data_IF_953682970212
#
_entry.id   IF_953682970212
#
_cell.length_a   1.000
_cell.length_b   1.000
_cell.length_c   1.000
_cell.angle_alpha   90.00
_cell.angle_beta   90.00
_cell.angle_gamma   90.00
#
_symmetry.space_group_name_H-M   'P 1'
#
loop_
_entity.id
_entity.type
_entity.pdbx_description
1 polymer ?
#
# COMPACT_ATOMS: atom_id res chain seq x y z
N UNK A 1 23.13 18.11 -15.14
CA UNK A 1 22.07 18.16 -14.54
C UNK A 1 21.81 17.99 -13.25
N UNK A 2 21.61 18.11 -11.97
CA UNK A 2 21.68 17.63 -11.12
C UNK A 2 19.93 16.97 -10.74
N UNK A 3 19.61 16.07 -10.90
CA UNK A 3 18.74 15.04 -10.16
C UNK A 3 18.01 15.62 -9.13
N UNK A 4 16.76 16.02 -9.85
CA UNK A 4 15.49 16.64 -8.73
C UNK A 4 14.36 15.03 -8.56
N UNK A 5 14.32 14.82 -7.74
CA UNK A 5 13.19 13.78 -7.46
C UNK A 5 12.36 14.11 -7.29
N UNK A 6 10.62 13.03 -7.73
CA UNK A 6 9.58 13.66 -7.78
C UNK A 6 9.20 12.88 -7.00
N UNK A 7 8.27 13.79 -5.89
CA UNK A 7 8.06 13.23 -4.18
C UNK A 7 6.78 13.32 -4.17
N UNK A 8 5.98 12.29 -3.87
CA UNK A 8 4.59 12.52 -3.62
C UNK A 8 4.11 11.79 -2.34
N UNK A 9 3.10 13.26 -1.45
CA UNK A 9 2.97 13.25 -0.27
C UNK A 9 1.73 12.54 -0.22
N UNK A 10 1.36 11.58 1.08
CA UNK A 10 -0.02 11.57 1.05
C UNK A 10 -0.35 12.04 2.62
N UNK A 11 -1.13 13.33 2.79
CA UNK A 11 -1.65 13.95 4.20
C UNK A 11 -2.62 13.59 4.57
N UNK A 12 -2.70 13.41 5.87
CA UNK A 12 -4.07 13.71 6.69
C UNK A 12 -4.47 14.80 6.70
N UNK A 13 -5.67 14.95 6.41
CA UNK A 13 -6.53 16.22 6.27
C UNK A 13 -6.82 16.52 7.84
N UNK A 14 -7.14 15.83 9.02
CA UNK A 14 -6.89 16.66 10.17
C UNK A 14 -5.58 16.69 10.25
N UNK A 15 -4.56 16.58 9.86
CA UNK A 15 -3.32 17.02 11.03
C UNK A 15 -1.95 17.23 9.96
N UNK A 16 -1.36 16.97 9.35
CA UNK A 16 -0.40 16.98 7.63
C UNK A 16 -1.02 18.34 6.98
N UNK A 17 -2.30 17.84 6.64
CA UNK A 17 -2.78 19.11 5.28
C UNK A 17 -2.60 20.48 6.08
N UNK A 18 -3.64 20.53 7.42
CA UNK A 18 -3.81 21.54 7.83
C UNK A 18 -2.33 22.31 8.02
N UNK A 19 -1.16 21.35 9.17
CA UNK A 19 -0.11 21.79 8.61
C UNK A 19 0.78 22.47 7.61
N UNK A 20 0.36 22.04 6.56
CA UNK A 20 0.84 22.48 5.25
C UNK A 20 -0.13 23.88 4.88
N UNK A 21 -1.53 23.84 5.22
CA UNK A 21 -2.38 24.82 4.88
C UNK A 21 -1.76 26.14 5.92
N UNK A 22 -1.79 25.71 6.86
CA UNK A 22 -0.85 26.80 8.39
C UNK A 22 0.41 27.20 7.67
N UNK A 23 1.61 26.70 6.87
CA UNK A 23 2.64 27.27 6.34
C UNK A 23 2.88 27.97 5.86
N UNK A 24 1.94 27.72 4.83
CA UNK A 24 1.85 28.63 3.37
C UNK A 24 0.99 29.78 3.66
N UNK A 25 0.01 29.74 4.89
CA UNK A 25 -0.22 31.18 5.63
C UNK A 25 0.68 31.85 6.18
N UNK A 26 1.52 31.26 6.46
CA UNK A 26 2.42 31.88 6.89
C UNK A 26 3.78 31.71 6.03
N UNK A 27 3.58 31.90 4.60
CA UNK A 27 4.76 31.88 3.66
C UNK A 27 6.17 31.06 4.05
N UNK A 28 5.70 29.87 4.70
CA UNK A 28 6.95 29.31 5.04
C UNK A 28 6.81 27.82 3.99
N UNK A 29 7.84 27.56 3.04
CA UNK A 29 8.18 26.64 1.99
C UNK A 29 8.84 25.67 2.45
N UNK A 30 8.51 24.59 1.83
CA UNK A 30 9.36 23.21 1.71
C UNK A 30 9.71 23.43 0.19
N UNK A 31 10.42 22.06 -0.13
CA UNK A 31 10.67 21.79 -1.64
C UNK A 31 10.32 21.47 -2.41
N UNK A 32 9.57 22.12 -3.51
CA UNK A 32 9.10 22.25 -4.60
C UNK A 32 8.60 20.98 -5.17
N UNK A 33 9.40 20.16 -5.11
CA UNK A 33 9.49 19.27 -6.14
C UNK A 33 8.27 18.25 -4.83
N UNK A 34 7.68 18.40 -4.12
CA UNK A 34 6.74 17.36 -3.22
C UNK A 34 5.35 18.09 -3.46
N UNK A 35 4.80 16.68 -3.84
CA UNK A 35 3.19 16.76 -4.35
C UNK A 35 2.42 16.16 -3.46
N UNK A 36 1.53 17.08 -2.61
CA UNK A 36 0.83 16.59 -1.27
C UNK A 36 -0.49 16.08 -2.07
N UNK A 37 -0.74 15.19 -1.82
CA UNK A 37 -1.88 14.54 -2.04
C UNK A 37 -3.26 14.43 -0.67
N UNK A 38 -4.27 15.08 -0.61
CA UNK A 38 -4.59 15.33 0.55
C UNK A 38 -5.76 14.06 0.54
N UNK A 39 -5.97 13.54 1.80
CA UNK A 39 -6.98 12.10 2.26
C UNK A 39 -7.67 12.81 3.37
N UNK A 40 -8.95 12.30 3.05
CA UNK A 40 -9.64 12.64 4.79
C UNK A 40 -9.18 11.98 5.94
N UNK A 41 -8.82 10.74 5.89
CA UNK A 41 -7.82 9.83 6.74
C UNK A 41 -7.07 9.02 6.27
N UNK A 42 -5.70 8.78 6.84
CA UNK A 42 -5.08 8.09 6.28
C UNK A 42 -5.14 6.70 6.31
N UNK A 43 -6.16 6.28 7.32
CA UNK A 43 -6.83 4.47 7.29
C UNK A 43 -7.64 4.34 6.11
N UNK A 44 -7.84 4.87 5.29
CA UNK A 44 -7.87 4.71 4.04
C UNK A 44 -7.42 4.68 2.70
N UNK A 45 -6.12 4.97 3.08
CA UNK A 45 -5.11 4.73 2.06
C UNK A 45 -4.69 3.32 2.14
N UNK A 46 -4.88 2.90 0.40
CA UNK A 46 -4.83 1.29 0.52
C UNK A 46 -3.33 0.79 -0.34
N UNK A 47 -2.57 -0.26 0.20
CA UNK A 47 -1.29 -0.68 -0.54
C UNK A 47 -1.54 0.02 -1.80
N UNK A 48 -2.45 -0.60 -2.51
CA UNK A 48 -2.31 -0.25 -3.89
C UNK A 48 -1.71 1.41 -4.45
N UNK A 49 -2.35 2.27 -3.78
CA UNK A 49 -1.80 3.70 -3.99
C UNK A 49 -0.30 4.28 -3.73
N UNK A 50 -0.03 3.27 -2.64
CA UNK A 50 1.51 3.57 -2.79
C UNK A 50 2.59 2.83 -3.41
N UNK A 51 1.93 1.82 -4.14
CA UNK A 51 2.42 1.01 -5.18
C UNK A 51 2.36 2.10 -6.48
N UNK A 52 1.13 2.28 -6.76
CA UNK A 52 0.87 2.60 -7.83
C UNK A 52 1.43 4.38 -8.43
N UNK A 53 1.89 4.91 -7.09
CA UNK A 53 2.70 5.92 -6.79
C UNK A 53 4.13 5.97 -7.85
N UNK A 54 4.83 4.96 -7.40
CA UNK A 54 6.29 4.14 -7.70
C UNK A 54 5.53 3.90 -9.80
N UNK A 55 5.17 3.31 -10.12
CA UNK A 55 4.45 3.13 -11.26
C UNK A 55 3.99 4.47 -11.98
N UNK A 56 3.63 5.43 -11.69
CA UNK A 56 3.45 6.22 -11.70
C UNK A 56 4.77 7.30 -12.03
N UNK A 57 5.51 6.88 -11.67
CA UNK A 57 6.87 7.39 -11.76
C UNK A 57 7.54 8.73 -10.15
N UNK A 58 6.50 8.35 -9.49
CA UNK A 58 7.62 8.94 -8.08
C UNK A 58 8.75 8.38 -8.13
N UNK A 59 9.63 9.11 -7.36
CA UNK A 59 10.99 8.32 -6.95
C UNK A 59 11.07 8.47 -5.27
N UNK A 60 10.18 9.15 -4.88
CA UNK A 60 9.52 8.93 -3.17
C UNK A 60 8.32 9.04 -3.35
N UNK A 61 8.07 8.23 -1.69
CA UNK A 61 6.16 8.84 -1.32
C UNK A 61 7.02 8.81 0.33
N UNK A 62 6.35 9.65 0.92
CA UNK A 62 5.51 10.26 2.20
C UNK A 62 4.49 10.29 2.67
N UNK A 63 4.25 9.40 3.87
CA UNK A 63 2.89 9.40 4.06
C UNK A 63 3.18 10.05 5.38
N UNK A 64 2.42 11.28 5.76
CA UNK A 64 2.26 12.18 6.80
C UNK A 64 0.89 12.25 7.39
N UNK A 65 0.82 11.66 8.75
CA UNK A 65 -0.19 11.45 9.63
C UNK A 65 -0.37 12.00 10.89
N UNK A 66 -1.47 11.60 11.39
CA UNK A 66 -1.63 12.24 12.72
C UNK A 66 -0.86 11.53 13.74
N UNK A 67 -0.52 12.03 15.26
CA UNK A 67 0.74 11.59 16.03
C UNK A 67 -0.08 10.25 16.93
N UNK A 68 0.59 9.27 17.31
CA UNK A 68 -0.32 8.25 18.06
C UNK A 68 -0.89 9.02 19.50
N UNK A 69 -1.79 8.24 19.05
CA UNK A 69 -3.60 8.98 20.41
C UNK A 69 -4.23 9.53 19.99
N UNK A 70 -3.87 10.52 18.86
CA UNK A 70 -4.84 11.63 18.59
C UNK A 70 -5.43 11.83 17.00
N UNK A 71 -5.55 10.41 16.36
CA UNK A 71 -6.65 9.72 15.51
C UNK A 71 -8.03 10.52 15.33
N UNK A 72 -8.38 11.14 14.81
CA UNK A 72 -9.99 11.10 14.88
C UNK A 72 -10.54 9.98 14.56
N UNK A 73 -10.17 8.89 14.10
CA UNK A 73 -10.90 7.35 13.40
C UNK A 73 -10.04 6.33 14.30
N UNK A 74 -9.24 6.98 15.71
CA UNK A 74 -8.81 5.85 16.37
C UNK A 74 -7.18 5.55 16.26
N UNK A 75 -7.27 4.57 15.25
CA UNK A 75 -6.27 4.03 14.54
C UNK A 75 -6.34 3.46 13.45
N UNK A 76 -6.55 5.07 12.69
CA UNK A 76 -6.33 5.12 11.08
C UNK A 76 -4.65 5.51 10.64
N UNK A 77 -4.00 6.43 11.64
CA UNK A 77 -2.51 6.59 11.58
C UNK A 77 -1.76 5.10 11.76
N UNK A 78 -2.10 4.39 12.99
CA UNK A 78 -1.42 2.95 12.42
C UNK A 78 -2.02 2.07 11.48
N UNK A 79 -2.64 1.87 11.42
CA UNK A 79 -3.21 1.21 9.88
C UNK A 79 -2.47 1.78 8.92
N UNK A 80 -2.21 3.06 8.58
CA UNK A 80 -1.69 3.62 7.60
C UNK A 80 0.03 3.22 7.34
N UNK A 81 0.59 3.38 8.73
CA UNK A 81 1.85 2.78 9.07
C UNK A 81 2.11 1.52 8.94
N UNK A 82 1.23 0.16 9.31
CA UNK A 82 1.49 -0.73 8.86
C UNK A 82 1.18 -0.83 7.49
N UNK A 83 0.42 -0.05 6.63
CA UNK A 83 -0.06 -0.35 5.48
C UNK A 83 1.79 0.39 4.08
N UNK A 84 2.39 1.28 4.77
CA UNK A 84 3.50 2.01 4.49
C UNK A 84 4.72 0.57 5.25
N UNK A 85 4.57 -0.05 6.15
CA UNK A 85 5.49 -1.73 5.97
C UNK A 85 5.82 -2.45 5.50
N UNK A 86 4.26 -2.91 4.58
CA UNK A 86 3.67 -3.59 4.36
C UNK A 86 4.43 -3.34 2.49
N UNK A 87 4.44 -2.10 2.00
CA UNK A 87 5.34 -1.56 0.56
C UNK A 87 6.67 -0.97 0.85
N UNK A 88 7.14 -0.98 2.02
CA UNK A 88 8.22 -0.78 2.14
C UNK A 88 8.95 -2.36 1.90
N UNK A 89 8.68 -3.48 2.70
CA UNK A 89 9.10 -4.51 2.28
C UNK A 89 9.16 -5.15 0.82
N UNK A 90 7.65 -5.06 0.19
CA UNK A 90 7.94 -5.20 -1.32
C UNK A 90 8.28 -4.41 -2.23
N UNK A 91 8.76 -3.12 -2.23
CA UNK A 91 9.63 -2.56 -2.78
C UNK A 91 11.21 -2.53 -2.57
N UNK A 92 11.32 -3.31 -1.29
CA UNK A 92 12.73 -3.39 -1.20
C UNK A 92 13.14 -4.89 -2.02
N UNK A 93 11.84 -5.83 -1.97
CA UNK A 93 12.41 -6.51 -3.05
C UNK A 93 11.96 -6.82 -4.10
N UNK A 94 10.86 -5.94 -4.87
CA UNK A 94 11.39 -5.29 -6.35
C UNK A 94 12.43 -4.39 -6.38
N UNK A 95 13.65 -4.15 -5.58
CA UNK A 95 14.81 -3.60 -5.37
C UNK A 95 14.70 -2.43 -6.05
N UNK A 96 13.58 -0.78 -5.82
CA UNK A 96 13.28 0.15 -5.85
C UNK A 96 14.16 0.53 -4.74
N UNK A 97 14.09 -0.13 -3.65
CA UNK A 97 14.89 0.30 -1.91
C UNK A 97 13.62 1.03 -1.20
N UNK A 98 13.41 0.31 0.48
CA UNK A 98 12.91 0.50 0.71
C UNK A 98 12.65 2.27 1.55
N UNK A 99 14.09 2.59 1.14
CA UNK A 99 14.08 4.01 1.95
C UNK A 99 13.63 5.13 1.45
N UNK A 100 12.90 4.79 -0.09
CA UNK A 100 12.42 5.73 -0.63
C UNK A 100 10.73 5.89 -0.53
N UNK A 101 10.30 5.04 0.38
CA UNK A 101 8.85 5.21 1.24
C UNK A 101 9.26 5.31 2.87
N UNK A 102 8.51 6.64 3.31
CA UNK A 102 8.38 6.82 4.64
C UNK A 102 7.42 7.27 5.04
N UNK A 103 7.19 7.03 6.87
CA UNK A 103 5.92 7.53 7.87
C UNK A 103 6.62 8.39 8.47
N UNK A 104 5.95 9.34 8.36
CA UNK A 104 6.15 10.76 9.97
C UNK A 104 4.79 10.75 10.11
N UNK A 105 4.59 11.77 11.02
CA UNK A 105 3.44 12.20 12.08
C UNK A 105 4.03 14.11 12.47
N UNK A 106 2.78 14.56 12.30
CA UNK A 106 3.03 15.95 12.75
C UNK A 106 1.14 16.46 12.87
N UNK A 107 1.73 17.66 14.31
CA UNK A 107 0.58 17.83 14.47
C UNK A 107 0.38 19.39 13.61
N UNK A 108 -1.08 20.02 13.60
CA UNK A 108 -1.42 21.00 12.60
C UNK A 108 -0.33 21.96 12.97
N UNK A 109 -0.04 22.67 14.17
CA UNK A 109 0.44 23.06 14.47
C UNK A 109 2.46 23.27 14.47
N UNK A 110 3.25 21.96 14.09
CA UNK A 110 4.41 21.50 13.80
C UNK A 110 5.13 21.78 12.61
N UNK A 111 4.82 23.15 12.24
CA UNK A 111 4.82 23.71 11.03
C UNK A 111 6.71 23.48 10.60
N UNK A 112 7.48 23.72 11.84
CA UNK A 112 8.99 23.67 11.02
C UNK A 112 9.12 22.05 11.04
N UNK A 113 8.61 21.23 12.00
CA UNK A 113 8.97 19.41 11.66
C UNK A 113 8.71 19.25 10.47
N UNK A 114 6.81 19.51 10.09
CA UNK A 114 6.64 19.25 8.48
C UNK A 114 7.59 19.68 7.63
N UNK A 115 7.94 20.88 7.48
CA UNK A 115 9.37 21.36 6.62
C UNK A 115 10.75 20.37 6.71
N UNK A 116 10.88 20.38 7.97
CA UNK A 116 12.39 19.72 7.88
C UNK A 116 12.12 17.94 7.43
N UNK A 117 10.41 17.83 7.83
CA UNK A 117 10.17 16.15 7.51
C UNK A 117 10.59 16.46 6.05
N UNK A 118 10.01 16.70 5.57
CA UNK A 118 9.47 17.13 3.83
C UNK A 118 11.40 17.08 2.91
N UNK A 119 11.94 17.92 3.65
CA UNK A 119 13.59 18.05 2.95
C UNK A 119 14.50 17.28 3.47
N UNK A 120 14.35 16.97 4.42
CA UNK A 120 14.94 15.74 4.79
C UNK A 120 14.87 14.36 3.58
N UNK A 121 13.45 14.10 3.69
CA UNK A 121 12.99 13.05 2.59
C UNK A 121 13.29 13.65 1.58
N UNK A 122 13.09 14.55 1.12
CA UNK A 122 14.08 14.95 -0.08
C UNK A 122 15.22 14.64 -0.80
N UNK A 123 16.39 15.58 0.35
CA UNK A 123 17.75 14.93 0.52
C UNK A 123 17.67 13.04 -0.02
N UNK A 124 17.03 12.55 1.61
CA UNK A 124 17.39 11.23 1.28
C UNK A 124 17.22 10.59 -0.21
N UNK A 125 15.96 10.86 -0.79
CA UNK A 125 15.86 10.26 -1.99
C UNK A 125 16.58 10.72 -3.19
N UNK A 126 17.60 12.05 -3.17
CA UNK A 126 17.96 12.18 -3.41
C UNK A 126 19.12 11.87 -3.75
N UNK A 127 20.28 11.56 -2.77
CA UNK A 127 21.10 10.51 -2.76
C UNK A 127 21.01 9.08 -3.11
N UNK A 128 19.75 8.82 -3.18
CA UNK A 128 19.45 7.73 -3.84
C UNK A 128 19.18 7.50 -5.33
N UNK A 129 19.44 8.92 -6.24
CA UNK A 129 18.96 9.06 -7.05
C UNK A 129 17.97 8.41 -7.90
N UNK A 130 17.18 8.42 -9.08
CA UNK A 130 16.19 8.19 -9.53
C UNK A 130 15.92 6.92 -9.64
N UNK A 131 14.62 6.66 -9.66
CA UNK A 131 13.67 5.40 -8.70
C UNK A 131 13.97 4.63 -10.31
N UNK A 132 14.57 3.75 -10.20
CA UNK A 132 14.43 2.03 -11.26
C UNK A 132 13.71 1.13 -11.02
N UNK A 133 12.84 0.79 -12.00
CA UNK A 133 11.98 -0.11 -11.59
C UNK A 133 12.76 -1.42 -12.33
N UNK A 134 13.07 -2.85 -11.40
CA UNK A 134 13.86 -3.83 -11.95
C UNK A 134 13.42 -4.02 -13.02
N UNK A 135 14.14 -4.57 -14.02
CA UNK A 135 14.16 -5.18 -15.45
C UNK A 135 14.30 -6.96 -14.89
N UNK A 136 13.03 -7.37 -14.91
CA UNK A 136 12.62 -8.34 -14.07
C UNK A 136 13.88 -9.98 -14.92
N UNK A 137 14.45 -9.78 -15.48
CA UNK A 137 15.01 -10.74 -16.01
C UNK A 137 16.08 -11.93 -15.47
N UNK A 138 16.40 -11.11 -14.54
CA UNK A 138 18.08 -11.64 -13.86
C UNK A 138 18.19 -11.90 -13.00
N UNK A 139 16.26 -11.90 -11.78
CA UNK A 139 16.60 -12.13 -10.21
C UNK A 139 15.59 -13.46 -10.02
N UNK A 140 15.75 -13.99 -9.36
CA UNK A 140 14.95 -15.51 -9.07
C UNK A 140 13.95 -14.87 -7.92
N UNK A 141 14.70 -13.83 -7.36
CA UNK A 141 13.35 -13.09 -6.16
C UNK A 141 12.56 -12.28 -6.90
N UNK A 142 12.44 -11.85 -8.34
CA UNK A 142 11.39 -11.35 -8.99
C UNK A 142 10.86 -12.52 -9.76
N UNK A 143 10.68 -13.34 -9.60
CA UNK A 143 9.82 -14.65 -10.74
C UNK A 143 8.74 -14.38 -10.65
N UNK A 144 8.42 -13.96 -9.68
CA UNK A 144 6.67 -13.94 -8.95
C UNK A 144 6.22 -12.66 -9.96
N UNK A 145 7.30 -11.96 -10.06
CA UNK A 145 6.63 -10.55 -10.80
C UNK A 145 6.82 -10.82 -12.35
N UNK A 146 7.57 -11.14 -12.78
CA UNK A 146 7.64 -12.01 -13.93
C UNK A 146 6.16 -12.96 -14.30
N UNK A 147 6.32 -13.56 -13.51
CA UNK A 147 4.40 -15.08 -13.94
C UNK A 147 3.23 -13.23 -14.30
N UNK A 148 3.70 -12.49 -13.16
CA UNK A 148 2.34 -11.51 -13.27
C UNK A 148 2.40 -10.33 -14.73
N UNK A 149 3.91 -10.54 -15.50
CA UNK A 149 4.00 -9.64 -16.55
C UNK A 149 2.74 -10.66 -17.08
N UNK A 150 2.53 -12.05 -17.53
CA UNK A 150 1.69 -13.04 -18.05
C UNK A 150 0.14 -12.93 -17.99
N UNK A 151 -0.57 -11.84 -16.90
CA UNK A 151 -1.88 -11.46 -16.65
C UNK A 151 -2.21 -10.68 -17.88
N UNK A 152 -3.76 -11.23 -18.10
CA UNK A 152 -4.45 -10.96 -19.12
C UNK A 152 -5.44 -10.18 -18.81
N UNK A 153 -5.81 -9.74 -17.60
CA UNK A 153 -6.81 -9.22 -16.64
C UNK A 153 -8.23 -10.14 -16.89
N UNK A 154 -7.98 -11.44 -16.76
CA UNK A 154 -9.60 -12.05 -16.75
C UNK A 154 -10.18 -12.10 -15.55
N UNK A 155 -9.72 -11.10 -14.37
CA UNK A 155 -10.22 -11.17 -13.43
C UNK A 155 -11.15 -12.35 -12.24
N UNK A 156 -10.78 -13.42 -13.35
CA UNK A 156 -11.08 -15.28 -12.18
C UNK A 156 -10.68 -15.24 -10.61
N UNK A 157 -9.52 -14.10 -10.28
CA UNK A 157 -8.82 -14.04 -9.45
C UNK A 157 -9.36 -13.61 -8.02
N UNK A 158 -10.12 -12.56 -8.60
CA UNK A 158 -11.07 -11.48 -7.99
C UNK A 158 -12.16 -12.04 -7.59
N UNK A 159 -13.04 -12.52 -8.67
CA UNK A 159 -14.46 -13.15 -8.95
C UNK A 159 -14.32 -14.25 -7.52
N UNK A 160 -12.98 -15.29 -7.57
CA UNK A 160 -13.36 -16.38 -6.40
C UNK A 160 -12.88 -15.95 -5.11
N UNK A 161 -12.19 -14.87 -4.98
CA UNK A 161 -11.83 -14.16 -3.66
C UNK A 161 -13.14 -14.00 -2.67
N UNK A 162 -13.01 -14.48 -1.04
CA UNK A 162 -14.33 -14.28 -0.47
C UNK A 162 -14.00 -12.72 -0.03
N UNK A 163 -12.90 -12.45 -0.12
CA UNK A 163 -12.52 -11.06 0.25
C UNK A 163 -12.84 -9.38 -0.29
N UNK A 164 -12.63 -10.62 -1.91
CA UNK A 164 -13.24 -9.75 -3.08
C UNK A 164 -14.76 -9.48 -3.34
N UNK A 165 -15.35 -8.29 -2.54
CA UNK A 165 -16.79 -8.04 -2.94
C UNK A 165 -16.79 -6.62 -3.18
N UNK A 166 -16.07 -5.59 -3.72
CA UNK A 166 -16.53 -4.88 -4.59
C UNK A 166 -16.58 -4.64 -6.03
N UNK A 167 -17.88 -3.87 -6.16
CA UNK A 167 -18.75 -3.71 -7.50
C UNK A 167 -17.35 -2.91 -8.28
N UNK A 168 -16.52 -1.83 -7.69
CA UNK A 168 -15.75 -1.62 -8.37
C UNK A 168 -14.15 -1.20 -8.00
N UNK A 169 -13.30 -2.12 -8.44
CA UNK A 169 -12.06 -2.31 -8.04
C UNK A 169 -11.43 -1.27 -8.30
N UNK A 170 -10.28 -0.88 -7.75
CA UNK A 170 -9.10 -0.18 -7.77
C UNK A 170 -8.36 -0.47 -8.72
N UNK A 171 -7.68 -1.64 -8.91
CA UNK A 171 -6.75 -2.57 -9.05
C UNK A 171 -7.01 -2.67 -10.42
N UNK A 172 -8.43 -2.55 -11.33
CA UNK A 172 -8.91 -2.47 -12.60
C UNK A 172 -8.38 -0.94 -13.11
N UNK A 173 -7.70 -0.12 -12.48
CA UNK A 173 -6.97 0.77 -13.11
C UNK A 173 -5.67 0.81 -13.24
N UNK A 174 -5.31 -0.14 -12.64
CA UNK A 174 -3.54 -0.57 -13.12
C UNK A 174 -3.61 -1.11 -14.36
N UNK A 175 -1.74 -0.57 -15.06
CA UNK A 175 -1.79 -1.43 -16.01
C UNK A 175 -1.58 -3.02 -15.98
N UNK A 176 -1.17 -3.33 -14.93
CA UNK A 176 -1.50 -4.59 -14.82
C UNK A 176 -2.02 -5.26 -13.48
N UNK A 177 -3.43 -5.66 -14.02
CA UNK A 177 -4.15 -6.06 -12.69
C UNK A 177 -3.96 -6.68 -11.67
N UNK A 178 -3.66 -7.63 -11.80
CA UNK A 178 -3.03 -9.19 -11.46
C UNK A 178 -1.88 -8.66 -9.93
N UNK A 179 -1.19 -7.94 -10.80
CA UNK A 179 -0.02 -6.84 -9.81
C UNK A 179 -0.82 -6.45 -8.60
N UNK A 180 -2.09 -5.15 -9.16
CA UNK A 180 -2.80 -4.25 -8.42
C UNK A 180 -3.69 -5.37 -7.09
N UNK A 181 -3.91 -6.60 -7.85
CA UNK A 181 -5.35 -7.27 -7.24
C UNK A 181 -4.06 -8.17 -6.00
N UNK A 182 -2.89 -8.15 -6.55
CA UNK A 182 -1.63 -8.95 -4.84
C UNK A 182 -1.89 -7.93 -3.93
N UNK A 183 -1.63 -6.98 -4.48
CA UNK A 183 -1.40 -5.78 -3.47
C UNK A 183 -2.22 -5.27 -2.82
N UNK A 184 -3.63 -5.46 -3.50
CA UNK A 184 -4.47 -5.18 -2.84
C UNK A 184 -5.04 -6.45 -1.40
N UNK A 185 -4.85 -7.58 -1.83
CA UNK A 185 -5.52 -8.69 -1.03
C UNK A 185 -4.39 -9.04 -0.25
N UNK A 186 -3.07 -8.59 0.00
CA UNK A 186 -1.46 -8.93 0.41
C UNK A 186 -2.08 -8.68 1.97
N UNK A 187 -2.92 -7.78 2.10
CA UNK A 187 -2.91 -7.40 3.95
C UNK A 187 -4.06 -8.13 4.48
N UNK A 188 -4.99 -8.49 3.77
CA UNK A 188 -6.25 -8.80 3.92
C UNK A 188 -6.15 -10.97 3.34
N UNK A 189 -5.68 -10.97 2.91
CA UNK A 189 -5.70 -12.68 2.46
C UNK A 189 -6.00 -13.04 3.81
N UNK A 190 -6.67 -14.43 3.63
CA UNK A 190 -7.05 -15.69 4.68
C UNK A 190 -6.08 -16.54 4.12
N UNK A 191 -5.92 -16.92 3.59
CA UNK A 191 -5.15 -17.81 2.81
C UNK A 191 -5.81 -19.19 2.33
N UNK A 192 -7.35 -18.75 1.74
CA UNK A 192 -8.36 -19.63 1.94
C UNK A 192 -7.95 -20.54 0.64
N UNK A 193 -7.31 -20.43 -0.27
CA UNK A 193 -6.82 -21.53 -1.26
C UNK A 193 -7.86 -21.27 -2.58
N UNK A 194 -8.95 -20.58 -2.35
CA UNK A 194 -9.58 -20.55 -3.52
C UNK A 194 -9.31 -20.02 -5.04
N UNK A 195 -8.16 -19.36 -4.88
CA UNK A 195 -7.58 -18.44 -5.91
C UNK A 195 -6.05 -19.44 -6.70
N UNK A 196 -5.86 -20.90 -6.03
CA UNK A 196 -4.94 -21.54 -6.18
C UNK A 196 -4.53 -21.90 -7.56
N UNK A 197 -5.86 -22.32 -8.38
CA UNK A 197 -5.82 -22.80 -9.79
C UNK A 197 -7.20 -22.36 -10.87
N UNK A 198 -7.36 -21.11 -10.22
CA UNK A 198 -8.21 -20.13 -11.15
C UNK A 198 -7.52 -19.75 -12.47
N UNK A 199 -6.23 -19.16 -12.39
CA UNK A 199 -5.63 -18.31 -13.31
C UNK A 199 -4.98 -19.04 -14.51
N UNK A 200 -5.88 -19.05 -15.50
CA UNK A 200 -5.79 -19.12 -17.27
C UNK A 200 -4.13 -19.34 -17.50
N UNK A 201 -3.62 -18.22 -17.19
CA UNK A 201 -2.50 -18.07 -17.27
C UNK A 201 -1.48 -18.59 -16.35
N UNK A 202 -1.53 -19.66 -15.63
CA UNK A 202 -0.67 -20.64 -14.85
C UNK A 202 -0.24 -19.54 -13.67
N UNK A 203 -0.46 -18.45 -13.10
CA UNK A 203 0.07 -18.00 -11.74
C UNK A 203 -0.30 -18.41 -10.73
N UNK A 204 0.77 -18.43 -9.87
CA UNK A 204 0.28 -19.14 -8.57
C UNK A 204 0.24 -18.58 -7.96
N UNK A 205 -1.01 -17.77 -7.58
CA UNK A 205 -1.34 -16.89 -7.22
C UNK A 205 -1.22 -16.87 -5.43
N UNK A 206 -1.51 -17.89 -4.57
CA UNK A 206 -1.70 -18.40 -3.00
C UNK A 206 -0.10 -18.35 -2.92
N UNK A 207 0.81 -19.28 -3.56
CA UNK A 207 2.03 -19.10 -3.29
C UNK A 207 2.84 -18.01 -3.38
N UNK A 208 2.14 -17.42 -4.36
CA UNK A 208 2.96 -15.95 -4.40
C UNK A 208 2.73 -14.81 -3.30
N UNK A 209 1.36 -15.27 -2.51
CA UNK A 209 0.56 -14.17 -1.72
C UNK A 209 1.54 -14.52 -0.49
N UNK A 210 1.70 -16.03 -0.19
CA UNK A 210 2.21 -16.69 0.98
C UNK A 210 3.88 -16.30 0.74
N UNK A 211 4.52 -16.48 -0.27
CA UNK A 211 5.95 -15.84 -0.30
C UNK A 211 6.15 -14.36 0.12
N UNK A 212 5.40 -13.63 -0.19
CA UNK A 212 5.23 -12.18 0.07
C UNK A 212 5.22 -11.98 1.18
N UNK A 213 4.18 -12.50 1.70
CA UNK A 213 3.64 -12.53 3.61
C UNK A 213 4.89 -13.18 4.44
N UNK A 214 5.71 -14.16 3.94
CA UNK A 214 6.38 -14.07 5.14
C UNK A 214 7.97 -13.56 4.98
N UNK A 215 7.83 -12.99 3.74
CA UNK A 215 9.33 -12.12 3.60
C UNK A 215 8.85 -10.47 3.97
N UNK A 216 7.73 -10.08 4.17
CA UNK A 216 7.12 -9.28 4.51
C UNK A 216 7.15 -9.33 6.48
N UNK A 217 8.58 -8.63 7.08
CA UNK A 217 8.54 -8.93 8.26
C UNK A 217 7.78 -10.10 9.53
N UNK A 218 8.07 -10.67 10.56
CA UNK A 218 7.58 -11.26 11.67
C UNK A 218 6.98 -10.64 13.34
N UNK A 219 7.36 -8.85 12.63
CA UNK A 219 6.81 -7.74 13.20
C UNK A 219 4.79 -7.37 12.93
N UNK A 220 4.23 -8.25 12.06
CA UNK A 220 3.05 -7.68 11.25
C UNK A 220 2.56 -9.30 11.70
N UNK A 221 2.70 -9.53 12.47
CA UNK A 221 1.76 -10.73 13.22
C UNK A 221 0.53 -10.12 14.14
N UNK A 222 -0.50 -9.68 13.71
CA UNK A 222 -1.38 -8.76 14.48
C UNK A 222 -2.18 -10.08 15.70
N UNK A 223 -2.03 -9.91 16.76
CA UNK A 223 -3.33 -10.22 17.59
C UNK A 223 -4.56 -9.98 16.76
N UNK A 224 -5.42 -10.98 16.36
CA UNK A 224 -6.60 -10.72 16.23
C UNK A 224 -7.43 -10.01 17.36
N UNK A 225 -7.35 -8.68 17.45
CA UNK A 225 -8.37 -8.44 18.21
C UNK A 225 -9.53 -8.03 17.73
N UNK A 226 -10.78 -8.60 18.23
CA UNK A 226 -11.63 -8.92 17.57
C UNK A 226 -12.37 -7.61 17.77
N UNK A 227 -13.46 -7.02 16.25
CA UNK A 227 -14.05 -6.25 16.83
C UNK A 227 -14.62 -5.81 15.37
N UNK A 228 -15.06 -6.93 14.31
CA UNK A 228 -16.16 -6.98 13.42
C UNK A 228 -17.46 -8.08 13.86
N UNK A 229 -18.39 -7.68 12.97
CA UNK A 229 -19.51 -8.33 13.09
C UNK A 229 -18.94 -10.34 12.65
N UNK A 230 -19.19 -10.93 13.69
CA UNK A 230 -18.66 -12.48 13.56
C UNK A 230 -18.17 -13.06 12.64
N UNK A 231 -17.06 -13.10 11.98
CA UNK A 231 -16.37 -14.19 11.31
C UNK A 231 -17.08 -15.91 12.10
N UNK A 232 -18.25 -16.36 11.38
CA UNK A 232 -18.49 -17.20 11.43
C UNK A 232 -17.41 -18.52 11.02
N UNK A 233 -16.70 -19.03 12.06
CA UNK A 233 -16.17 -20.27 11.80
C UNK A 233 -16.22 -21.19 11.23
N UNK A 234 -16.22 -21.53 10.02
CA UNK A 234 -16.64 -22.50 8.91
C UNK A 234 -16.13 -23.98 9.54
N UNK A 235 -15.33 -23.59 10.55
CA UNK A 235 -14.35 -25.36 10.64
C UNK A 235 -15.19 -26.38 11.42
N UNK A 236 -16.22 -25.73 11.78
CA UNK A 236 -17.22 -26.79 12.74
C UNK A 236 -18.73 -26.84 12.57
N UNK A 237 -18.89 -26.61 11.25
CA UNK A 237 -20.27 -26.59 10.55
C UNK A 237 -20.61 -27.85 9.54
N UNK A 238 -21.58 -29.08 10.07
CA UNK A 238 -21.69 -30.31 9.75
C UNK A 238 -22.81 -29.93 8.51
N UNK A 239 -23.24 -28.90 7.71
CA UNK A 239 -24.30 -28.62 7.24
C UNK A 239 -23.50 -27.74 5.71
N UNK A 240 -23.22 -28.49 4.72
CA UNK A 240 -23.01 -28.18 3.15
C UNK A 240 -24.17 -27.29 2.58
N UNK A 241 -24.67 -26.75 3.03
CA UNK A 241 -25.97 -25.95 2.10
C UNK A 241 -25.42 -24.26 2.33
N UNK A 242 -24.70 -23.38 2.03
CA UNK A 242 -24.41 -22.53 1.69
C UNK A 242 -25.28 -22.25 0.30
N UNK A 243 -26.39 -22.76 0.12
CA UNK A 243 -27.33 -21.99 -1.34
C UNK A 243 -27.67 -21.04 -1.82
N UNK A 244 -27.00 -20.80 -3.01
CA UNK A 244 -27.18 -19.73 -3.78
C UNK A 244 -28.78 -18.96 -3.91
N UNK A 245 -28.92 -18.12 -2.93
CA UNK A 245 -30.43 -17.68 -3.20
C UNK A 245 -30.63 -16.87 -4.33
N UNK A 246 -31.10 -17.09 -5.42
CA UNK A 246 -31.40 -16.33 -6.53
C UNK A 246 -32.79 -15.78 -6.54
N UNK A 247 -32.61 -14.47 -6.24
CA UNK A 247 -33.99 -13.69 -6.00
C UNK A 247 -33.71 -11.92 -6.60
#
# INVERSE_FOLDING_TARGET
>A
MSFEPRLLGFLCRNSADLCADFAGMEQKNYTPNFLPVKLPCLGGLDTFFLLKAYFSGADGVLVLGCPPGQCRHKKGNERAKRRVQIIQSLIEILGIGKDRLDFASVYPSEIPKLIETVNKFNEQVTKLGPSIFPQAEDNERLNWWVQFKKCDACHQCKEVCPICFCKKCYPESFENFGIGWLVHVLERCTSCGACKDVCPQGIRLLEIVQLLRNNITPTLTLPHQGGGPGLVDCSNNPLSSCGRGIG
#
